data_IF_319379725476
#
_entry.id   IF_319379725476
#
_cell.length_a   1.000
_cell.length_b   1.000
_cell.length_c   1.000
_cell.angle_alpha   90.00
_cell.angle_beta   90.00
_cell.angle_gamma   90.00
#
_symmetry.space_group_name_H-M   'P 1'
#
loop_
_entity.id
_entity.type
_entity.pdbx_description
1 polymer ?
#
# COMPACT_ATOMS: atom_id res chain seq x y z
N UNK A 1 -17.05 -19.98 -3.09
CA UNK A 1 -15.99 -19.33 -2.88
C UNK A 1 -15.68 -18.12 -3.27
N UNK A 2 -15.41 -17.29 -2.16
CA UNK A 2 -15.41 -15.29 -2.43
C UNK A 2 -13.40 -15.35 -2.34
N UNK A 3 -13.03 -15.67 -3.80
CA UNK A 3 -11.79 -15.71 -3.79
C UNK A 3 -11.20 -14.20 -3.70
N UNK A 4 -12.21 -12.94 -3.22
CA UNK A 4 -12.23 -11.74 -3.24
C UNK A 4 -12.10 -11.03 -1.93
N UNK A 5 -12.70 -12.26 -0.97
CA UNK A 5 -13.11 -11.64 0.31
C UNK A 5 -11.66 -12.72 1.38
N UNK A 6 -10.50 -12.91 1.27
CA UNK A 6 -9.69 -13.32 1.97
C UNK A 6 -9.25 -12.00 2.81
N UNK A 7 -9.87 -11.62 3.80
CA UNK A 7 -9.51 -10.96 4.91
C UNK A 7 -8.47 -11.09 5.65
N UNK A 8 -7.80 -12.31 5.36
CA UNK A 8 -5.98 -12.44 6.01
C UNK A 8 -5.33 -12.04 5.35
N UNK A 9 -5.52 -11.78 3.39
CA UNK A 9 -4.57 -11.44 3.04
C UNK A 9 -4.25 -10.29 2.99
N UNK A 10 -5.74 -9.59 3.13
CA UNK A 10 -5.57 -7.93 3.02
C UNK A 10 -5.14 -7.62 4.59
N UNK A 11 -5.18 -7.96 5.81
CA UNK A 11 -4.52 -7.76 6.84
C UNK A 11 -2.99 -8.07 6.43
N UNK A 12 -2.16 -9.38 6.12
CA UNK A 12 -0.88 -9.37 5.85
C UNK A 12 -0.46 -8.38 4.98
N UNK A 13 -1.26 -7.90 3.74
CA UNK A 13 -0.68 -7.11 2.90
C UNK A 13 -0.75 -5.49 3.47
N UNK A 14 -1.54 -5.08 4.59
CA UNK A 14 -1.09 -4.16 5.27
C UNK A 14 0.18 -3.94 6.41
N UNK A 15 0.20 -5.50 6.89
CA UNK A 15 1.42 -5.19 7.52
C UNK A 15 2.43 -5.30 6.86
N UNK A 16 2.44 -5.61 5.37
CA UNK A 16 3.36 -5.34 4.60
C UNK A 16 3.89 -4.43 4.38
N UNK A 17 2.88 -3.43 3.81
CA UNK A 17 2.85 -2.31 3.49
C UNK A 17 3.67 -1.06 4.75
N UNK A 18 3.26 -1.75 6.30
CA UNK A 18 3.25 -1.24 6.85
C UNK A 18 5.05 -0.68 7.28
N UNK A 19 5.46 -2.19 7.46
CA UNK A 19 6.97 -2.89 7.41
C UNK A 19 7.75 -1.88 5.96
N UNK A 20 7.68 -2.70 4.86
CA UNK A 20 7.83 -1.86 3.65
C UNK A 20 8.35 -0.12 4.08
N UNK A 21 7.23 0.65 3.81
CA UNK A 21 7.17 2.27 4.75
C UNK A 21 8.02 2.71 5.41
N UNK A 22 7.80 1.81 6.62
CA UNK A 22 8.79 2.18 7.87
C UNK A 22 10.47 1.88 7.02
N UNK A 23 10.36 0.55 6.60
CA UNK A 23 11.96 0.40 7.07
C UNK A 23 12.11 1.63 5.92
N UNK A 24 12.01 1.94 4.74
CA UNK A 24 12.62 3.03 3.85
C UNK A 24 12.79 3.75 4.17
N UNK A 25 12.33 4.45 5.27
CA UNK A 25 12.28 5.83 5.73
C UNK A 25 13.62 5.85 6.87
N UNK A 26 13.49 4.72 7.62
CA UNK A 26 14.20 4.51 9.11
C UNK A 26 15.16 4.22 9.09
N UNK A 27 15.70 2.95 8.10
CA UNK A 27 16.84 2.17 7.75
C UNK A 27 18.79 3.20 7.50
N UNK A 28 17.87 4.29 7.32
CA UNK A 28 18.89 5.15 6.55
C UNK A 28 18.80 6.35 8.09
N UNK A 29 18.01 6.88 8.88
CA UNK A 29 17.81 7.38 9.60
C UNK A 29 18.33 7.26 10.86
N UNK A 30 18.49 5.87 11.66
CA UNK A 30 18.80 5.03 12.71
C UNK A 30 20.17 4.87 12.70
N UNK A 31 20.51 4.32 11.21
CA UNK A 31 22.17 3.98 11.08
C UNK A 31 22.93 5.46 11.22
N UNK A 32 22.22 6.75 11.32
CA UNK A 32 23.14 8.01 10.65
C UNK A 32 23.60 8.58 9.39
N UNK A 33 22.86 7.63 8.37
CA UNK A 33 23.27 8.09 7.05
C UNK A 33 22.70 8.61 6.07
N UNK A 34 21.65 9.41 7.14
CA UNK A 34 20.67 10.27 6.14
C UNK A 34 21.62 11.69 6.26
N UNK A 35 22.39 12.22 6.99
CA UNK A 35 23.02 13.38 6.83
C UNK A 35 24.20 13.15 5.51
N UNK A 36 24.87 11.81 5.65
CA UNK A 36 25.87 11.52 4.80
C UNK A 36 25.30 11.72 3.14
N UNK A 37 24.22 11.42 2.77
CA UNK A 37 23.29 10.88 1.78
C UNK A 37 22.85 12.02 1.20
N UNK A 38 21.92 13.01 1.71
CA UNK A 38 22.13 14.11 1.96
C UNK A 38 22.70 15.42 1.28
N UNK A 39 24.42 15.03 2.06
CA UNK A 39 25.52 15.93 1.35
C UNK A 39 25.84 15.64 0.12
N UNK A 40 25.49 14.85 -0.50
CA UNK A 40 25.45 14.45 -2.05
C UNK A 40 24.54 15.29 -3.12
N UNK A 41 24.82 15.48 -4.49
CA UNK A 41 23.80 16.12 -5.13
C UNK A 41 22.63 15.26 -5.44
N UNK A 42 22.68 14.27 -5.44
CA UNK A 42 21.79 13.32 -5.99
C UNK A 42 21.06 12.50 -4.54
N UNK A 43 21.10 13.29 -2.92
CA UNK A 43 21.03 12.88 -1.70
C UNK A 43 19.99 13.38 -1.15
N UNK A 44 18.81 13.70 -2.13
CA UNK A 44 17.92 15.21 -1.72
C UNK A 44 16.61 14.63 -2.82
N UNK A 45 16.32 14.83 -3.44
CA UNK A 45 15.34 14.95 -4.41
C UNK A 45 15.23 13.58 -5.17
N UNK A 46 16.34 13.61 -6.14
CA UNK A 46 16.40 11.48 -6.36
C UNK A 46 16.38 10.65 -5.41
N UNK A 47 16.85 11.02 -3.67
CA UNK A 47 16.73 10.15 -3.10
C UNK A 47 15.26 9.70 -2.97
N UNK A 48 14.10 11.06 -2.51
CA UNK A 48 13.17 10.85 -2.46
C UNK A 48 12.18 10.04 -3.35
N UNK A 49 12.52 10.52 -4.58
CA UNK A 49 12.03 9.62 -5.84
C UNK A 49 11.69 8.09 -5.87
N UNK A 50 13.57 8.01 -5.60
CA UNK A 50 13.72 6.74 -5.87
C UNK A 50 12.70 5.98 -4.29
N UNK A 51 13.23 6.20 -3.06
CA UNK A 51 12.28 5.60 -2.19
C UNK A 51 10.80 5.35 -2.30
N UNK A 52 10.11 6.54 -3.05
CA UNK A 52 8.48 6.34 -3.71
C UNK A 52 8.28 5.25 -5.06
N UNK A 53 9.80 4.86 -5.43
CA UNK A 53 9.46 4.10 -6.47
C UNK A 53 9.54 2.74 -6.25
N UNK A 54 10.29 2.77 -5.14
CA UNK A 54 11.03 1.59 -4.23
C UNK A 54 9.86 0.87 -3.61
N UNK A 55 9.37 1.73 -2.80
CA UNK A 55 8.24 1.32 -2.33
C UNK A 55 6.66 1.09 -3.62
N UNK A 56 6.84 1.40 -4.51
CA UNK A 56 5.70 1.03 -5.35
C UNK A 56 5.85 -0.31 -6.14
N UNK A 57 7.40 -0.44 -6.71
CA UNK A 57 7.95 -1.96 -6.65
C UNK A 57 7.82 -2.86 -6.18
N UNK A 58 7.68 -2.40 -4.61
CA UNK A 58 7.39 -3.93 -3.60
C UNK A 58 6.31 -4.09 -3.28
N UNK A 59 5.61 -3.04 -3.10
CA UNK A 59 4.30 -3.17 -3.13
C UNK A 59 4.04 -4.18 -4.21
N UNK A 60 3.54 -3.87 -5.59
CA UNK A 60 3.19 -4.26 -6.60
C UNK A 60 3.99 -6.04 -6.44
N UNK A 61 5.00 -5.92 -6.20
CA UNK A 61 5.74 -7.77 -6.19
C UNK A 61 4.88 -9.08 -5.07
N UNK A 62 4.73 -7.85 -3.53
CA UNK A 62 4.26 -8.11 -2.40
C UNK A 62 2.66 -8.73 -3.05
N UNK A 63 1.90 -7.71 -3.60
CA UNK A 63 0.16 -7.92 -3.62
C UNK A 63 0.53 -8.68 -4.75
N UNK A 64 1.41 -8.67 -5.88
CA UNK A 64 0.81 -9.44 -6.82
C UNK A 64 1.48 -11.44 -6.33
N UNK A 65 2.39 -11.46 -5.63
CA UNK A 65 2.81 -12.52 -4.94
C UNK A 65 1.58 -13.38 -3.93
N UNK A 66 0.83 -12.25 -3.11
CA UNK A 66 -0.18 -13.00 -2.01
C UNK A 66 -1.03 -12.99 -3.17
N UNK A 67 -1.80 -12.36 -3.62
CA UNK A 67 -3.04 -12.75 -4.20
C UNK A 67 -2.96 -13.62 -5.78
N UNK A 68 -1.34 -13.71 -6.46
CA UNK A 68 -1.25 -14.71 -7.07
C UNK A 68 -1.24 -16.46 -6.43
N UNK A 69 -0.81 -16.06 -5.39
CA UNK A 69 -0.82 -17.36 -4.51
C UNK A 69 -1.88 -18.11 -4.49
N UNK A 70 -3.12 -17.14 -3.63
CA UNK A 70 -4.30 -17.61 -3.75
C UNK A 70 -4.85 -17.67 -5.12
N UNK A 71 -4.72 -17.53 -6.66
CA UNK A 71 -5.59 -17.78 -7.09
C UNK A 71 -4.68 -19.00 -8.03
N UNK A 72 -3.32 -19.03 -7.75
CA UNK A 72 -3.07 -20.50 -8.13
C UNK A 72 -3.44 -21.35 -7.10
N UNK A 73 -3.98 -21.72 -6.37
CA UNK A 73 -4.17 -22.30 -5.12
C UNK A 73 -5.57 -22.40 -5.04
N UNK A 74 -6.66 -21.47 -5.19
CA UNK A 74 -7.96 -21.63 -5.84
C UNK A 74 -7.56 -22.45 -7.24
N UNK A 75 -6.82 -21.80 -7.97
CA UNK A 75 -7.28 -23.04 -9.24
C UNK A 75 -6.46 -24.04 -9.06
N UNK A 76 -5.77 -24.81 -8.51
CA UNK A 76 -5.19 -26.23 -8.27
C UNK A 76 -6.20 -27.21 -7.79
N UNK A 77 -7.42 -26.35 -6.86
CA UNK A 77 -8.06 -26.99 -6.24
C UNK A 77 -9.40 -27.13 -7.17
N UNK A 78 -9.86 -26.02 -7.39
CA UNK A 78 -11.17 -25.88 -8.33
C UNK A 78 -11.43 -25.77 -9.81
N UNK A 79 -9.89 -25.54 -10.32
CA UNK A 79 -9.81 -25.16 -11.86
C UNK A 79 -10.03 -23.85 -11.89
N UNK A 80 -9.33 -23.17 -12.82
CA UNK A 80 -9.25 -22.11 -13.25
C UNK A 80 -9.85 -21.92 -14.42
N UNK A 81 -11.78 -21.38 -14.24
CA UNK A 81 -12.28 -21.10 -15.77
C UNK A 81 -11.75 -20.20 -16.65
N UNK A 82 -11.99 -20.54 -17.62
CA UNK A 82 -11.97 -19.55 -18.39
C UNK A 82 -12.23 -17.83 -18.58
N UNK A 83 -10.65 -16.88 -18.51
CA UNK A 83 -10.44 -15.68 -17.86
C UNK A 83 -11.10 -14.85 -18.57
N UNK A 84 -11.79 -15.21 -19.75
CA UNK A 84 -12.80 -14.28 -20.78
C UNK A 84 -14.32 -14.56 -20.82
N UNK A 85 -15.06 -15.47 -20.17
CA UNK A 85 -16.14 -15.28 -19.39
C UNK A 85 -16.57 -14.19 -18.82
N UNK A 86 -17.46 -13.83 -18.56
CA UNK A 86 -18.47 -12.59 -17.92
C UNK A 86 -17.85 -12.53 -16.30
N UNK A 87 -17.74 -11.67 -16.17
CA UNK A 87 -17.82 -11.50 -14.30
C UNK A 87 -19.22 -11.68 -13.79
N UNK A 88 -20.03 -11.81 -14.58
CA UNK A 88 -21.67 -11.88 -13.76
C UNK A 88 -21.77 -13.67 -13.98
N UNK A 89 -20.70 -14.35 -14.23
CA UNK A 89 -20.37 -16.14 -14.20
C UNK A 89 -20.12 -16.53 -13.39
N UNK A 90 -19.59 -15.73 -12.02
CA UNK A 90 -19.30 -15.45 -10.32
C UNK A 90 -20.38 -15.77 -9.79
N UNK A 91 -20.65 -16.14 -9.15
CA UNK A 91 -21.86 -15.73 -8.10
C UNK A 91 -21.31 -15.41 -7.47
N UNK A 92 -20.74 -14.42 -6.91
CA UNK A 92 -20.17 -13.52 -5.73
C UNK A 92 -20.62 -12.04 -6.57
N UNK A 93 -20.19 -11.87 -7.88
CA UNK A 93 -20.14 -10.99 -8.58
C UNK A 93 -21.07 -10.94 -9.83
N UNK A 94 -22.46 -11.97 -9.62
CA UNK A 94 -23.65 -11.87 -10.35
C UNK A 94 -24.06 -10.76 -10.19
N UNK A 95 -24.49 -10.15 -9.76
CA UNK A 95 -24.82 -8.87 -9.44
C UNK A 95 -24.45 -7.53 -10.19
N UNK A 96 -23.04 -7.68 -10.23
CA UNK A 96 -21.91 -6.50 -10.87
C UNK A 96 -23.33 -6.21 -12.29
N UNK A 97 -23.44 -4.64 -12.42
CA UNK A 97 -23.48 -4.06 -13.80
C UNK A 97 -22.10 -3.78 -14.48
N UNK A 98 -21.45 -4.44 -14.24
CA UNK A 98 -19.72 -3.81 -15.09
C UNK A 98 -19.33 -4.93 -16.40
N UNK A 99 -19.52 -4.37 -17.32
CA UNK A 99 -19.31 -5.29 -19.00
C UNK A 99 -17.78 -5.52 -18.66
N UNK A 100 -17.29 -6.56 -17.92
CA UNK A 100 -15.99 -6.97 -18.10
C UNK A 100 -15.88 -8.06 -17.60
N UNK A 101 -14.29 -9.20 -18.34
CA UNK A 101 -14.29 -10.68 -18.29
C UNK A 101 -13.58 -10.90 -17.24
N UNK A 102 -13.52 -11.94 -16.38
CA UNK A 102 -12.88 -12.52 -15.06
C UNK A 102 -11.29 -11.58 -15.43
N UNK A 103 -10.28 -12.04 -16.16
CA UNK A 103 -9.15 -11.52 -16.29
C UNK A 103 -9.08 -10.42 -16.16
N UNK A 104 -10.23 -9.22 -16.73
CA UNK A 104 -9.80 -8.02 -16.52
C UNK A 104 -10.32 -7.38 -15.25
N UNK A 105 -11.48 -8.14 -14.54
CA UNK A 105 -12.06 -7.40 -13.03
C UNK A 105 -10.68 -7.81 -12.27
N UNK A 106 -10.12 -9.14 -12.74
CA UNK A 106 -8.68 -9.58 -11.54
C UNK A 106 -7.50 -8.54 -11.91
N UNK A 107 -7.21 -7.77 -12.88
CA UNK A 107 -6.66 -6.99 -13.27
C UNK A 107 -6.96 -5.46 -12.34
N UNK A 108 -8.05 -4.98 -12.76
CA UNK A 108 -8.41 -3.78 -12.04
C UNK A 108 -8.67 -3.80 -10.63
N UNK A 109 -8.40 -5.08 -10.18
CA UNK A 109 -8.79 -5.56 -8.92
C UNK A 109 -7.15 -4.97 -7.78
N UNK A 110 -6.36 -5.83 -8.50
CA UNK A 110 -5.22 -5.93 -8.37
C UNK A 110 -4.52 -4.18 -8.58
N UNK A 111 -4.57 -3.80 -9.46
CA UNK A 111 -4.35 -2.56 -9.87
C UNK A 111 -5.36 -1.53 -9.07
N UNK A 112 -6.10 -1.35 -8.70
CA UNK A 112 -6.79 -0.93 -7.25
C UNK A 112 -6.11 -0.78 -6.12
N UNK A 113 -6.08 -2.37 -5.52
CA UNK A 113 -5.21 -2.28 -4.59
C UNK A 113 -4.05 -2.01 -3.90
N UNK A 114 -3.23 -2.21 -5.12
CA UNK A 114 -1.61 -1.30 -5.42
C UNK A 114 -1.61 0.08 -5.38
N UNK A 115 -2.60 0.70 -5.90
CA UNK A 115 -2.91 1.98 -5.61
C UNK A 115 -3.21 2.42 -4.23
N UNK A 116 -4.25 1.68 -3.72
CA UNK A 116 -4.30 2.20 -2.28
C UNK A 116 -3.41 1.96 -1.26
N UNK A 117 -3.11 0.92 -1.45
CA UNK A 117 -1.86 0.16 -0.72
C UNK A 117 -0.37 1.18 -0.71
N UNK A 118 -0.50 1.74 -2.11
CA UNK A 118 0.45 2.75 -2.27
C UNK A 118 0.41 4.08 -1.48
N UNK A 119 -0.77 4.89 -1.69
CA UNK A 119 -1.30 6.06 -1.41
C UNK A 119 -1.45 5.77 0.61
N UNK A 120 -1.66 4.67 0.62
CA UNK A 120 -1.26 4.26 2.35
C UNK A 120 0.23 4.33 2.73
N UNK A 121 0.98 3.81 2.35
CA UNK A 121 2.36 3.72 2.49
C UNK A 121 3.12 4.73 2.34
N UNK A 122 2.95 5.62 1.10
CA UNK A 122 3.84 7.09 1.44
C UNK A 122 2.87 7.95 3.06
N UNK A 123 1.85 8.03 2.95
CA UNK A 123 1.41 8.23 4.76
C UNK A 123 2.33 7.87 5.61
N UNK A 124 2.66 6.25 5.57
CA UNK A 124 3.58 5.96 6.70
C UNK A 124 4.54 6.67 6.50
N UNK A 125 4.90 6.41 5.41
CA UNK A 125 6.85 7.43 5.78
C UNK A 125 6.29 8.78 5.73
N UNK A 126 5.43 9.73 5.49
CA UNK A 126 5.27 10.81 6.24
C UNK A 126 5.59 11.17 7.67
N UNK A 127 4.55 10.19 7.86
CA UNK A 127 4.42 9.72 9.76
C UNK A 127 5.65 9.33 10.04
N UNK A 128 6.47 8.61 9.54
CA UNK A 128 7.90 8.15 9.65
C UNK A 128 8.68 9.24 10.06
N UNK A 129 8.71 10.16 8.78
CA UNK A 129 9.82 11.25 8.78
C UNK A 129 9.32 12.60 10.04
N UNK A 130 8.41 12.25 10.09
CA UNK A 130 8.17 13.54 11.32
C UNK A 130 8.47 12.68 12.99
N UNK A 131 8.25 11.72 13.06
CA UNK A 131 8.52 10.54 14.24
C UNK A 131 10.10 10.44 14.15
N UNK A 132 10.56 10.59 16.27
CA UNK A 132 11.60 10.75 16.36
C UNK A 132 11.72 8.96 17.35
N UNK A 133 10.90 8.58 17.23
CA UNK A 133 11.02 6.84 17.81
C UNK A 133 9.88 6.30 16.64
N UNK A 134 10.61 4.71 16.37
CA UNK A 134 9.44 3.94 15.81
C UNK A 134 8.09 3.79 16.55
N UNK A 135 7.96 3.59 17.53
CA UNK A 135 7.13 3.66 18.12
C UNK A 135 6.21 4.61 17.65
N UNK A 136 6.68 5.83 17.78
CA UNK A 136 5.49 6.78 17.87
C UNK A 136 4.92 7.18 15.98
N UNK A 137 6.06 6.87 15.52
CA UNK A 137 5.65 7.07 13.74
C UNK A 137 4.73 6.13 13.56
N UNK A 138 4.44 4.94 13.79
CA UNK A 138 3.29 3.59 13.75
C UNK A 138 2.12 3.97 14.37
N UNK A 139 2.35 4.22 15.94
CA UNK A 139 1.08 5.07 16.33
C UNK A 139 0.15 6.23 15.53
N UNK A 140 1.52 7.43 15.41
CA UNK A 140 0.58 8.62 14.33
C UNK A 140 0.15 8.19 12.98
N UNK A 141 0.57 6.43 12.33
CA UNK A 141 -0.18 6.63 11.27
C UNK A 141 -1.03 5.97 11.17
N UNK A 142 -1.45 4.61 12.28
CA UNK A 142 -1.98 3.72 12.27
C UNK A 142 -3.51 5.07 13.14
N UNK A 143 -3.10 6.17 14.59
CA UNK A 143 -3.90 7.00 15.15
C UNK A 143 -5.01 7.57 13.34
N UNK A 144 -3.94 8.60 12.61
CA UNK A 144 -5.08 8.34 11.18
C UNK A 144 -5.40 7.57 10.84
N UNK A 145 -4.95 6.43 10.50
CA UNK A 145 -5.85 5.31 9.93
C UNK A 145 -7.38 4.85 10.29
N UNK A 146 -7.18 4.75 11.71
CA UNK A 146 -8.51 5.20 13.38
C UNK A 146 -9.23 6.27 12.78
N UNK A 147 -8.68 7.20 12.37
CA UNK A 147 -9.90 8.54 12.14
C UNK A 147 -10.72 8.27 11.32
N UNK A 148 -10.06 7.87 9.93
CA UNK A 148 -10.88 7.50 8.93
C UNK A 148 -11.53 6.22 9.36
N UNK A 149 -11.58 5.16 10.09
CA UNK A 149 -12.22 4.64 10.32
C UNK A 149 -13.43 4.65 11.26
N UNK A 150 -13.18 5.43 12.18
CA UNK A 150 -13.99 6.08 13.17
C UNK A 150 -15.10 7.27 12.01
N UNK A 151 -14.44 8.21 10.92
CA UNK A 151 -15.39 9.11 10.47
C UNK A 151 -16.34 8.09 9.09
N UNK A 152 -16.31 6.72 8.83
CA UNK A 152 -16.61 5.69 8.21
C UNK A 152 -18.01 5.16 8.95
N UNK A 153 -17.51 4.89 10.06
CA UNK A 153 -18.77 4.10 11.28
C UNK A 153 -19.34 4.99 10.94
N UNK A 154 -18.88 6.59 11.96
CA UNK A 154 -19.88 7.56 12.62
C UNK A 154 -20.98 7.94 11.62
N UNK A 155 -20.78 8.27 9.86
CA UNK A 155 -21.22 8.61 8.71
C UNK A 155 -22.37 7.60 8.40
N UNK A 156 -23.56 7.45 8.48
CA UNK A 156 -24.58 6.63 7.71
C UNK A 156 -24.88 6.99 6.53
N UNK A 157 -25.19 5.74 6.16
CA UNK A 157 -24.86 5.57 4.30
C UNK A 157 -26.18 6.49 3.74
N UNK A 158 -27.11 7.01 4.85
CA UNK A 158 -28.01 8.08 4.10
C UNK A 158 -28.03 8.90 4.54
N UNK A 159 -27.18 9.57 5.06
CA UNK A 159 -26.44 11.26 5.46
C UNK A 159 -26.11 11.65 4.27
N UNK A 160 -26.64 12.95 4.05
CA UNK A 160 -25.85 14.21 3.35
C UNK A 160 -24.43 13.70 2.89
N UNK A 161 -24.00 13.52 4.25
CA UNK A 161 -22.53 13.74 4.13
C UNK A 161 -21.89 12.36 3.51
N UNK A 162 -23.13 11.65 2.94
CA UNK A 162 -22.25 9.96 2.56
C UNK A 162 -21.15 10.47 1.53
N UNK A 163 -20.64 11.28 0.78
CA UNK A 163 -19.65 11.82 0.20
C UNK A 163 -17.83 11.28 1.05
N UNK A 164 -18.56 11.72 1.98
CA UNK A 164 -17.23 12.13 3.05
C UNK A 164 -16.80 10.45 3.51
N UNK A 165 -18.01 10.01 3.84
CA UNK A 165 -17.35 8.66 4.08
C UNK A 165 -16.91 7.61 3.20
N UNK A 166 -17.21 8.25 1.61
CA UNK A 166 -16.55 7.35 0.75
C UNK A 166 -15.32 8.34 0.00
N UNK A 167 -15.54 9.39 0.30
CA UNK A 167 -13.91 10.13 0.06
C UNK A 167 -12.73 9.85 0.87
N UNK A 168 -12.78 8.15 1.24
CA UNK A 168 -12.04 8.18 3.02
C UNK A 168 -10.70 7.26 2.35
N UNK A 169 -9.57 7.29 3.06
CA UNK A 169 -8.42 6.10 2.93
C UNK A 169 -8.78 5.31 2.96
N UNK A 170 -9.17 4.77 4.20
CA UNK A 170 -9.76 3.37 4.07
C UNK A 170 -10.72 2.92 3.19
N UNK A 171 -11.55 3.58 2.61
CA UNK A 171 -12.62 3.22 1.51
C UNK A 171 -12.24 2.34 0.47
N UNK A 172 -10.83 3.55 0.27
CA UNK A 172 -9.92 2.51 -0.82
C UNK A 172 -9.29 1.47 -0.84
N UNK A 173 -9.27 0.81 0.23
CA UNK A 173 -8.82 -0.80 1.00
C UNK A 173 -9.66 -1.10 0.08
N UNK A 174 -10.77 -0.85 0.52
CA UNK A 174 -11.88 -1.53 0.30
C UNK A 174 -12.52 -2.02 -0.85
N UNK A 175 -11.47 -2.55 -1.83
CA UNK A 175 -11.79 -2.84 -3.58
C UNK A 175 -12.78 -3.34 -3.57
N UNK A 176 -13.75 -4.57 -3.24
CA UNK A 176 -14.88 -5.31 -3.50
C UNK A 176 -16.16 -4.42 -3.16
N UNK A 177 -16.13 -3.26 -1.96
CA UNK A 177 -17.22 -2.52 -2.29
C UNK A 177 -17.33 -1.40 -3.66
N UNK A 178 -16.22 -1.09 -3.87
CA UNK A 178 -15.57 -0.28 -5.46
C UNK A 178 -15.83 -1.03 -6.63
N UNK A 179 -15.81 -2.30 -6.94
CA UNK A 179 -15.73 -3.09 -7.72
C UNK A 179 -17.38 -4.15 -8.26
N UNK A 180 -17.83 -4.17 -6.69
CA UNK A 180 -18.78 -5.32 -6.51
C UNK A 180 -19.88 -4.84 -7.23
N UNK A 181 -20.14 -3.97 -7.30
CA UNK A 181 -21.66 -3.42 -7.86
C UNK A 181 -21.81 -1.90 -8.45
N UNK A 182 -21.98 -1.47 -8.83
CA UNK A 182 -22.89 -0.23 -9.53
C UNK A 182 -23.61 0.81 -7.95
N UNK A 183 -22.95 1.76 -7.62
CA UNK A 183 -23.72 2.44 -6.39
C UNK A 183 -23.77 4.39 -6.73
N UNK A 184 -24.81 4.64 -6.41
CA UNK A 184 -24.61 6.14 -6.77
C UNK A 184 -24.61 6.42 -5.09
N UNK A 185 -23.94 7.49 -5.16
CA UNK A 185 -24.11 8.70 -3.42
C UNK A 185 -24.91 10.02 -4.13
N UNK A 186 -25.52 10.41 -3.05
CA UNK A 186 -26.55 11.48 -3.41
C UNK A 186 -25.96 13.03 -2.97
N UNK A 187 -25.37 13.35 -3.17
CA UNK A 187 -24.39 15.09 -3.23
C UNK A 187 -25.66 16.28 -3.38
N UNK A 188 -26.08 16.72 -2.54
CA UNK A 188 -26.91 17.88 -2.52
C UNK A 188 -28.23 17.40 -3.82
N UNK A 189 -28.85 16.45 -3.70
CA UNK A 189 -29.86 15.58 -4.35
C UNK A 189 -29.33 15.17 -6.23
N UNK A 190 -27.88 14.90 -6.19
CA UNK A 190 -27.35 14.91 -7.46
C UNK A 190 -26.86 13.95 -7.27
N UNK A 191 -27.27 12.11 -8.25
CA UNK A 191 -26.58 11.26 -7.82
C UNK A 191 -25.13 11.41 -8.75
N UNK A 192 -24.07 10.80 -7.90
CA UNK A 192 -22.85 11.24 -8.41
C UNK A 192 -22.38 9.62 -8.51
N UNK A 193 -21.51 8.87 -8.95
CA UNK A 193 -20.89 7.77 -9.13
C UNK A 193 -20.04 7.15 -7.93
N UNK A 194 -19.90 6.56 -6.91
CA UNK A 194 -18.95 6.03 -5.88
C UNK A 194 -17.89 5.94 -7.04
N UNK A 195 -17.76 4.84 -8.12
CA UNK A 195 -16.29 5.26 -8.38
C UNK A 195 -15.67 6.38 -8.56
N UNK A 196 -16.28 7.42 -9.07
CA UNK A 196 -15.96 8.67 -9.42
C UNK A 196 -15.36 8.84 -8.22
N UNK A 197 -16.32 9.50 -7.42
CA UNK A 197 -15.82 9.98 -5.75
C UNK A 197 -14.43 9.18 -5.15
N UNK A 198 -14.49 8.13 -5.09
CA UNK A 198 -13.33 7.52 -4.62
C UNK A 198 -12.16 7.37 -5.56
N UNK A 199 -11.89 7.60 -6.78
CA UNK A 199 -11.02 7.85 -7.95
C UNK A 199 -10.29 9.54 -7.49
N UNK A 200 -11.21 10.29 -7.66
CA UNK A 200 -11.08 11.58 -7.32
C UNK A 200 -10.22 11.55 -6.64
N UNK A 201 -10.94 10.98 -4.70
CA UNK A 201 -10.14 11.29 -3.64
C UNK A 201 -8.61 10.42 -3.65
N UNK A 202 -8.58 9.07 -4.76
CA UNK A 202 -7.16 8.56 -4.62
C UNK A 202 -6.15 9.72 -5.14
N UNK A 203 -6.62 9.97 -6.21
CA UNK A 203 -5.64 11.30 -7.12
C UNK A 203 -5.09 12.19 -6.26
N UNK A 204 -6.49 12.53 -4.67
CA UNK A 204 -5.96 14.40 -4.57
C UNK A 204 -5.30 13.46 -2.86
N UNK A 205 -5.38 12.31 -2.41
CA UNK A 205 -4.69 11.70 -1.54
C UNK A 205 -3.08 11.67 -2.19
N UNK A 206 -3.11 11.14 -3.10
CA UNK A 206 -1.95 10.11 -3.88
C UNK A 206 -1.04 11.66 -4.10
N UNK A 207 -1.43 12.88 -4.74
CA UNK A 207 -0.73 14.19 -5.38
C UNK A 207 -0.46 14.78 -4.04
N UNK A 208 -1.07 15.04 -2.96
CA UNK A 208 -1.17 15.48 -1.85
C UNK A 208 0.08 14.82 -1.20
N UNK A 209 0.09 13.59 -0.78
CA UNK A 209 0.98 12.52 0.14
C UNK A 209 2.19 12.57 -0.65
N UNK A 210 2.52 12.15 -2.00
CA UNK A 210 3.98 12.33 -2.90
C UNK A 210 4.33 13.75 -2.69
N UNK A 211 3.77 14.88 -2.85
CA UNK A 211 4.12 16.23 -3.36
C UNK A 211 4.40 16.56 -1.51
N UNK A 212 3.91 16.28 -1.16
CA UNK A 212 4.27 16.19 0.93
C UNK A 212 5.48 15.30 0.85
N UNK A 213 5.76 14.37 0.85
CA UNK A 213 7.05 13.74 0.93
C UNK A 213 8.14 13.90 0.43
N UNK A 214 7.70 14.43 -0.88
CA UNK A 214 9.00 14.91 -1.80
C UNK A 214 9.41 16.12 -1.35
N UNK A 215 8.73 17.18 -1.29
CA UNK A 215 9.03 18.41 -0.67
C UNK A 215 10.09 18.54 1.22
N UNK A 216 8.78 17.82 1.92
CA UNK A 216 8.91 17.72 3.39
C UNK A 216 11.11 16.75 3.35
N UNK A 217 10.48 15.66 2.59
CA UNK A 217 12.23 15.01 2.86
C UNK A 217 13.19 15.81 1.97
N UNK A 218 13.17 16.39 1.07
CA UNK A 218 13.92 17.17 0.44
C UNK A 218 14.73 18.58 0.71
N UNK A 219 13.56 19.22 1.71
CA UNK A 219 13.83 20.27 2.14
C UNK A 219 14.49 20.60 3.50
N UNK A 220 13.56 19.55 4.59
CA UNK A 220 13.55 19.75 6.07
C UNK A 220 14.46 18.86 6.59
N UNK A 221 15.67 19.01 7.23
CA UNK A 221 16.19 18.42 8.25
C UNK A 221 15.59 17.28 9.00
N UNK A 222 15.65 16.03 9.13
CA UNK A 222 15.49 15.10 10.46
C UNK A 222 16.51 14.55 11.13
N UNK A 223 17.06 15.31 12.00
CA UNK A 223 17.75 14.70 12.84
C UNK A 223 17.59 13.63 13.41
N UNK A 224 18.47 12.52 13.81
CA UNK A 224 18.08 11.01 14.36
C UNK A 224 18.20 11.63 16.20
N UNK A 225 17.28 10.80 16.65
CA UNK A 225 17.53 11.44 17.83
C UNK A 225 18.36 10.43 18.51
N UNK A 226 19.73 11.21 19.17
CA UNK A 226 20.82 10.25 19.08
C UNK A 226 21.01 8.80 19.94
N UNK A 227 21.09 8.28 19.39
CA UNK A 227 21.32 6.98 19.86
C UNK A 227 23.05 6.32 19.84
N UNK A 228 23.62 6.07 21.22
CA UNK A 228 24.66 5.52 20.87
C UNK A 228 24.62 3.99 20.16
N UNK A 229 25.57 4.31 18.82
CA UNK A 229 25.91 3.09 18.02
C UNK A 229 26.10 2.31 18.74
N UNK A 230 25.76 0.94 19.15
CA UNK A 230 25.53 -0.28 19.53
C UNK A 230 26.69 -0.77 18.22
N UNK A 231 27.76 -1.08 18.15
CA UNK A 231 28.76 -1.30 17.58
C UNK A 231 28.18 -3.03 17.32
N UNK A 232 27.45 -3.55 16.60
CA UNK A 232 27.41 -4.63 15.74
C UNK A 232 28.01 -4.73 14.11
N UNK A 233 28.80 -4.66 13.90
CA UNK A 233 29.12 -4.51 12.75
C UNK A 233 29.42 -6.04 12.10
N UNK A 234 28.27 -6.52 12.04
CA UNK A 234 28.53 -7.55 10.00
C UNK A 234 28.76 -6.48 9.10
N UNK A 235 29.72 -6.90 9.20
CA UNK A 235 30.44 -6.53 7.83
C UNK A 235 30.48 -7.35 6.66
N UNK A 236 28.78 -7.18 6.16
CA UNK A 236 28.37 -7.40 4.83
C UNK A 236 29.09 -6.74 3.67
N UNK A 237 29.95 -7.78 2.97
CA UNK A 237 30.29 -6.36 1.58
C UNK A 237 28.73 -6.19 1.14
N UNK A 238 28.36 -5.10 1.24
CA UNK A 238 27.24 -5.00 0.16
C UNK A 238 27.54 -4.51 -1.00
N UNK A 239 27.25 -5.13 -2.00
CA UNK A 239 27.21 -4.88 -3.88
C UNK A 239 27.05 -3.92 -4.07
N UNK A 240 27.98 -3.01 -4.57
CA UNK A 240 28.42 -1.50 -4.84
C UNK A 240 27.17 -1.53 -6.63
N UNK A 241 26.01 -0.96 -6.07
CA UNK A 241 24.84 -0.22 -7.15
C UNK A 241 25.11 0.70 -7.54
N UNK A 242 25.34 1.46 -8.89
CA UNK A 242 25.66 2.66 -9.50
C UNK A 242 24.10 3.40 -9.54
N UNK A 243 22.86 2.83 -9.30
CA UNK A 243 21.52 3.37 -8.96
C UNK A 243 21.33 3.68 -7.81
N UNK A 244 20.60 4.45 -7.23
CA UNK A 244 19.75 4.63 -6.03
C UNK A 244 18.47 3.38 -6.13
N UNK A 245 17.93 3.18 -7.02
CA UNK A 245 16.71 2.41 -7.17
C UNK A 245 16.83 0.88 -6.72
N UNK A 246 18.56 0.44 -7.75
CA UNK A 246 18.91 -0.83 -7.01
C UNK A 246 19.57 -1.08 -5.57
N UNK A 247 19.82 -0.25 -5.19
CA UNK A 247 19.95 -0.13 -3.83
C UNK A 247 19.02 0.01 -2.92
N UNK A 248 17.84 0.74 -2.90
CA UNK A 248 16.50 0.55 -2.23
C UNK A 248 16.10 -0.96 -2.77
N UNK A 249 15.91 -1.62 -3.51
CA UNK A 249 15.27 -2.75 -3.83
C UNK A 249 16.15 -3.61 -3.52
N UNK A 250 17.17 -4.06 -3.36
CA UNK A 250 18.10 -4.64 -2.82
C UNK A 250 17.98 -4.90 -1.00
N UNK A 251 17.78 -3.73 -0.50
CA UNK A 251 17.73 -3.02 0.51
C UNK A 251 16.53 -3.82 1.32
N UNK A 252 15.29 -3.91 0.47
CA UNK A 252 13.94 -4.14 0.88
C UNK A 252 13.89 -5.66 0.57
N UNK A 253 14.21 -6.29 -0.26
CA UNK A 253 14.45 -7.87 -0.84
C UNK A 253 14.99 -8.65 -0.21
N UNK A 254 16.38 -8.34 0.27
CA UNK A 254 17.07 -9.63 0.44
C UNK A 254 17.82 -8.85 2.76
N UNK A 255 17.94 -7.50 2.56
CA UNK A 255 18.20 -7.33 3.82
C UNK A 255 16.69 -7.21 4.56
N UNK A 256 15.84 -7.08 4.55
CA UNK A 256 14.64 -6.68 5.55
C UNK A 256 13.81 -8.44 5.31
N UNK A 257 13.98 -9.10 4.45
CA UNK A 257 13.19 -10.40 5.15
C UNK A 257 12.16 -10.37 4.22
N UNK A 258 11.78 -9.19 3.40
CA UNK A 258 10.27 -8.97 2.33
C UNK A 258 10.06 -10.35 1.79
N UNK A 259 11.23 -11.18 1.16
CA UNK A 259 10.98 -12.11 0.27
C UNK A 259 11.08 -13.95 0.99
N UNK A 260 11.63 -13.81 2.27
CA UNK A 260 11.08 -14.61 3.63
C UNK A 260 9.83 -14.41 4.14
N UNK A 261 9.18 -13.67 4.02
CA UNK A 261 7.43 -12.87 4.23
C UNK A 261 6.76 -13.53 3.38
N UNK A 262 7.11 -13.76 2.04
CA UNK A 262 6.17 -13.68 1.53
C UNK A 262 6.35 -15.03 0.82
N UNK A 263 7.64 -15.96 1.22
CA UNK A 263 7.59 -17.73 1.56
C UNK A 263 7.05 -18.18 2.38
N UNK A 264 6.96 -17.50 3.52
CA UNK A 264 6.12 -17.93 4.96
C UNK A 264 4.79 -17.83 4.44
N UNK A 265 3.98 -16.79 3.92
CA UNK A 265 2.85 -16.41 3.42
C UNK A 265 2.52 -17.74 2.55
N UNK A 266 2.96 -17.98 1.43
CA UNK A 266 3.35 -19.14 0.77
C UNK A 266 2.94 -20.53 1.17
N UNK A 267 3.62 -20.58 2.18
CA UNK A 267 3.63 -21.68 3.03
C UNK A 267 2.61 -21.83 3.76
N UNK A 268 2.39 -21.22 4.26
CA UNK A 268 0.74 -20.70 5.26
C UNK A 268 -0.64 -21.03 4.28
N UNK A 269 -0.39 -20.33 3.01
CA UNK A 269 -1.84 -20.73 2.37
C UNK A 269 -1.25 -22.23 1.69
N UNK A 270 -0.75 -23.00 1.39
CA UNK A 270 -1.01 -24.21 1.01
C UNK A 270 -0.81 -25.25 2.33
N UNK A 271 -0.72 -24.67 3.40
CA UNK A 271 -0.90 -25.63 4.72
C UNK A 271 -2.98 -25.56 5.25
N UNK A 272 -3.29 -24.65 4.86
CA UNK A 272 -5.07 -24.07 5.00
C UNK A 272 -5.82 -24.45 3.95
#
# INVERSE_FOLDING_TARGET
FDLFDFELTDVVSVFAMLLIATVLVRAERDNGLLALIRSTPSGRFPTAVAKLAALAVSLAIVLIGMYGVNLLYCGSLYGLGPLERTIQSVPALMRSTWKLTVGQYLFFFLLTKWLAAFICGVWVMLAMLFAKRLFNGVLGALAFMALHLLIRALIPATSRLNVIKYANLVSLLRTNELLGGYRNLYWFDQPIPLLLVESVAAVLFAVAFVAAFLVLFSRYYFTAAGRRSSRFTLRRKLPTFTTPMRQEAYKLLVMQGTALLLVLFAGFQVYT
#
